data_IF_288866161903
#
_entry.id   IF_288866161903
#
_cell.length_a   1.000
_cell.length_b   1.000
_cell.length_c   1.000
_cell.angle_alpha   90.00
_cell.angle_beta   90.00
_cell.angle_gamma   90.00
#
_symmetry.space_group_name_H-M   'P 1'
#
loop_
_entity.id
_entity.type
_entity.pdbx_description
1 polymer ?
#
# COMPACT_ATOMS: atom_id res chain seq x y z
N UNK A 1 -10.71 -6.50 25.28
CA UNK A 1 -8.57 -6.14 25.09
C UNK A 1 -8.43 -6.71 23.30
N UNK A 2 -9.40 -7.30 22.58
CA UNK A 2 -9.43 -7.85 21.25
C UNK A 2 -9.83 -6.55 20.52
N UNK A 3 -10.98 -5.98 20.89
CA UNK A 3 -11.42 -4.76 19.51
C UNK A 3 -10.17 -3.91 19.68
N UNK A 4 -9.51 -3.28 20.53
CA UNK A 4 -8.72 -2.08 20.84
C UNK A 4 -7.73 -2.78 19.74
N UNK A 5 -6.68 -4.04 20.20
CA UNK A 5 -5.77 -4.40 19.43
C UNK A 5 -6.24 -4.63 17.26
N UNK A 6 -7.40 -5.31 17.23
CA UNK A 6 -8.56 -4.82 16.02
C UNK A 6 -7.99 -3.84 15.22
N UNK A 7 -8.78 -2.26 16.25
CA UNK A 7 -8.34 -1.51 15.44
C UNK A 7 -7.20 -0.52 15.67
N UNK A 8 -6.18 -0.96 16.52
CA UNK A 8 -4.66 -0.54 16.18
C UNK A 8 -4.52 -1.11 15.02
N UNK A 9 -4.64 -2.97 14.78
CA UNK A 9 -4.21 -2.85 13.54
C UNK A 9 -4.96 -2.36 12.41
N UNK A 10 -6.06 -2.41 12.10
CA UNK A 10 -6.74 -1.10 11.32
C UNK A 10 -6.39 0.06 10.64
N UNK A 11 -5.58 0.76 11.78
CA UNK A 11 -4.94 2.02 11.16
C UNK A 11 -3.92 1.82 11.07
N UNK A 12 -3.38 0.78 11.67
CA UNK A 12 -1.61 0.69 11.36
C UNK A 12 -1.70 0.10 9.81
N UNK A 13 -2.69 -0.97 9.58
CA UNK A 13 -2.56 -1.75 7.89
C UNK A 13 -3.21 -0.18 7.28
N UNK A 14 -4.40 0.62 7.21
CA UNK A 14 -4.80 1.62 6.91
C UNK A 14 -4.05 2.60 6.23
N UNK A 15 -2.93 3.01 6.89
CA UNK A 15 -1.62 3.56 7.17
C UNK A 15 -0.63 3.16 5.90
N UNK A 16 -0.03 1.73 6.42
CA UNK A 16 0.33 1.01 5.21
C UNK A 16 0.00 0.50 3.87
N UNK A 17 -1.15 0.62 4.30
CA UNK A 17 -1.83 0.51 2.16
C UNK A 17 -2.04 2.38 2.25
N UNK A 18 -1.69 3.07 2.85
CA UNK A 18 -1.92 4.10 2.13
C UNK A 18 -0.63 4.72 1.64
N UNK A 19 0.37 4.40 2.52
CA UNK A 19 1.90 4.42 2.22
C UNK A 19 2.20 3.86 0.77
N UNK A 20 2.18 2.52 0.65
CA UNK A 20 2.05 1.80 -0.31
C UNK A 20 1.49 2.44 -1.34
N UNK A 21 0.48 3.47 -1.39
CA UNK A 21 -0.29 3.69 -2.44
C UNK A 21 0.37 4.85 -3.13
N UNK A 22 0.92 5.82 -2.00
CA UNK A 22 1.76 7.14 -2.03
C UNK A 22 3.23 6.37 -3.15
N UNK A 23 3.73 5.51 -2.59
CA UNK A 23 4.83 4.87 -3.47
C UNK A 23 4.57 4.33 -4.69
N UNK A 24 3.54 3.70 -4.70
CA UNK A 24 3.07 3.62 -6.32
C UNK A 24 2.65 4.52 -7.36
N UNK A 25 1.98 5.59 -6.59
CA UNK A 25 1.95 6.72 -7.68
C UNK A 25 3.50 7.27 -7.82
N UNK A 26 4.68 7.80 -7.03
CA UNK A 26 5.97 8.23 -7.09
C UNK A 26 6.14 7.16 -8.28
N UNK A 27 6.48 5.95 -8.04
CA UNK A 27 6.80 5.27 -8.76
C UNK A 27 6.31 5.04 -10.14
N UNK A 28 5.15 5.42 -10.16
CA UNK A 28 4.26 5.12 -11.58
C UNK A 28 4.89 7.04 -12.29
N UNK A 29 5.07 7.67 -11.57
CA UNK A 29 6.05 9.03 -12.30
C UNK A 29 7.22 9.06 -12.31
N UNK A 30 7.88 8.04 -12.13
CA UNK A 30 9.29 7.58 -12.41
C UNK A 30 9.70 6.93 -13.25
N UNK A 31 8.40 5.69 -13.63
CA UNK A 31 8.33 4.74 -14.34
C UNK A 31 8.00 5.60 -15.88
N UNK A 32 7.12 6.48 -15.77
CA UNK A 32 7.08 7.79 -17.04
C UNK A 32 8.12 8.54 -17.01
N UNK A 33 8.69 9.07 -16.38
CA UNK A 33 9.90 10.08 -16.56
C UNK A 33 10.70 10.10 -17.87
N UNK A 34 11.24 11.05 -18.56
CA UNK A 34 12.08 10.31 -19.64
C UNK A 34 13.48 10.42 -19.41
N UNK A 35 14.13 11.66 -18.31
CA UNK A 35 14.73 11.46 -17.69
C UNK A 35 15.45 10.71 -17.18
N UNK A 36 15.07 9.35 -16.53
CA UNK A 36 15.59 8.53 -15.59
C UNK A 36 15.83 7.60 -16.28
N UNK A 37 16.67 6.79 -16.33
CA UNK A 37 17.46 5.97 -16.99
C UNK A 37 16.35 4.55 -17.06
N UNK A 38 16.10 4.13 -18.18
CA UNK A 38 15.12 2.73 -18.19
C UNK A 38 15.56 1.57 -17.37
N UNK A 39 16.20 1.52 -17.10
CA UNK A 39 17.04 0.58 -15.79
C UNK A 39 15.62 1.30 -14.27
N UNK A 40 16.39 2.50 -14.43
CA UNK A 40 15.22 3.05 -13.06
C UNK A 40 13.72 2.82 -13.48
N UNK A 41 13.19 3.44 -14.64
CA UNK A 41 11.67 3.16 -14.84
C UNK A 41 11.28 2.23 -14.74
N UNK A 42 12.27 0.86 -15.46
CA UNK A 42 11.56 -0.60 -15.18
C UNK A 42 11.26 -0.78 -13.70
N UNK A 43 12.70 -0.67 -13.09
CA UNK A 43 12.15 -1.02 -11.54
C UNK A 43 11.26 -0.50 -10.69
N UNK A 44 11.21 0.88 -10.87
CA UNK A 44 9.70 1.94 -10.64
C UNK A 44 8.61 1.28 -11.50
N UNK A 45 8.62 0.86 -12.78
CA UNK A 45 7.68 -0.06 -12.92
C UNK A 45 7.21 -1.78 -12.22
N UNK A 46 7.97 -2.10 -11.88
CA UNK A 46 8.23 -3.74 -10.89
C UNK A 46 7.18 -2.84 -9.49
N UNK A 47 7.69 -1.74 -8.66
CA UNK A 47 7.82 -1.57 -7.65
C UNK A 47 6.20 -0.97 -7.62
N UNK A 48 6.15 -0.31 -8.58
CA UNK A 48 4.51 0.27 -8.63
C UNK A 48 3.55 -0.95 -8.74
N UNK A 49 3.93 -1.80 -9.76
CA UNK A 49 3.27 -3.53 -9.43
C UNK A 49 3.05 -3.78 -8.06
N UNK A 50 4.16 -4.28 -7.39
CA UNK A 50 4.17 -5.31 -6.13
C UNK A 50 3.46 -3.94 -5.13
N UNK A 51 3.90 -2.61 -5.48
CA UNK A 51 3.09 -1.77 -3.56
C UNK A 51 1.69 -1.87 -4.08
N UNK A 52 1.10 -1.77 -5.80
CA UNK A 52 -0.55 -2.08 -5.49
C UNK A 52 -1.02 -3.00 -5.36
N UNK A 53 0.11 -4.04 -5.10
CA UNK A 53 -0.50 -5.43 -4.28
C UNK A 53 -0.61 -5.60 -2.78
N UNK A 54 0.45 -5.37 -2.45
CA UNK A 54 0.81 -4.39 -1.17
C UNK A 54 -0.73 -3.59 -0.66
N UNK A 55 -1.01 -2.37 -0.92
CA UNK A 55 -2.21 -1.28 -1.43
C UNK A 55 -2.97 -2.55 -0.85
N UNK A 56 -3.64 -3.02 -1.90
CA UNK A 56 -4.83 -3.76 -2.00
C UNK A 56 -4.86 -5.05 -0.46
N UNK A 57 -3.80 -5.33 -0.34
CA UNK A 57 -3.24 -6.64 0.53
C UNK A 57 -3.49 -5.78 2.13
N UNK A 58 -3.16 -5.11 2.48
CA UNK A 58 -3.16 -3.53 3.42
C UNK A 58 -4.61 -3.64 3.73
N UNK A 59 -5.52 -2.96 2.81
CA UNK A 59 -6.53 -2.64 2.77
C UNK A 59 -7.58 -3.55 2.89
N UNK A 60 -7.45 -4.09 2.33
CA UNK A 60 -8.60 -5.85 2.91
C UNK A 60 -8.07 -5.70 4.08
N UNK A 61 -6.93 -6.23 4.66
CA UNK A 61 -7.05 -6.78 6.14
C UNK A 61 -7.39 -5.74 6.87
N UNK A 62 -6.72 -4.50 6.41
CA UNK A 62 -8.12 -3.20 7.27
C UNK A 62 -9.34 -3.26 7.13
N UNK A 63 -9.88 -3.56 6.07
CA UNK A 63 -11.74 -3.93 6.27
C UNK A 63 -11.76 -4.88 7.04
N UNK A 64 -10.98 -6.03 6.75
CA UNK A 64 -11.57 -7.16 7.73
C UNK A 64 -11.26 -7.61 9.83
N UNK A 65 -10.41 -6.20 10.04
CA UNK A 65 -10.34 -6.21 11.39
C UNK A 65 -11.08 -4.93 11.79
N UNK A 66 -11.62 -3.83 10.54
CA UNK A 66 -12.93 -3.25 11.22
C UNK A 66 -14.39 -3.96 11.12
N UNK A 67 -14.18 -5.27 10.21
CA UNK A 67 -15.49 -6.27 10.68
C UNK A 67 -15.31 -6.63 11.55
N UNK A 68 -14.43 -7.21 12.25
CA UNK A 68 -13.82 -8.17 13.67
C UNK A 68 -14.06 -7.43 14.78
N UNK A 69 -13.73 -5.86 14.38
CA UNK A 69 -14.10 -5.01 15.55
C UNK A 69 -15.31 -4.42 15.93
N UNK A 70 -16.03 -4.27 14.87
CA UNK A 70 -17.55 -4.16 14.84
C UNK A 70 -18.53 -4.84 15.66
N UNK A 71 -18.15 -6.50 15.17
CA UNK A 71 -18.82 -7.71 15.98
C UNK A 71 -18.20 -7.85 17.61
#
# INVERSE_FOLDING_TARGET
METAKQAFNYVAESIQGATSGASKETNKEIAKNDDVPVSTRLSAGKDAIGDKFDETAHNNKAEAHKELAKN
#
